data_IF_729710141762
#
_entry.id   IF_729710141762
#
_cell.length_a   1.000
_cell.length_b   1.000
_cell.length_c   1.000
_cell.angle_alpha   90.00
_cell.angle_beta   90.00
_cell.angle_gamma   90.00
#
_symmetry.space_group_name_H-M   'P 1'
#
loop_
_entity.id
_entity.type
_entity.pdbx_description
1 polymer ?
#
# COMPACT_ATOMS: atom_id res chain seq x y z
N UNK A 1 43.49 -78.75 11.29
CA UNK A 1 42.33 -79.02 12.04
C UNK A 1 41.01 -77.75 12.41
N UNK A 2 40.57 -77.75 11.05
CA UNK A 2 39.26 -78.28 10.93
C UNK A 2 37.86 -77.87 12.44
N UNK A 3 37.42 -76.53 12.50
CA UNK A 3 36.24 -76.24 11.51
C UNK A 3 35.67 -74.94 11.73
N UNK A 4 34.23 -73.93 11.30
CA UNK A 4 33.90 -74.17 10.55
C UNK A 4 32.78 -73.31 10.99
N UNK A 5 32.01 -72.77 9.87
CA UNK A 5 30.86 -71.71 9.70
C UNK A 5 29.63 -70.94 10.45
N UNK A 6 30.06 -69.43 10.30
CA UNK A 6 28.95 -68.78 10.16
C UNK A 6 27.69 -68.84 9.96
N UNK A 7 26.46 -68.12 9.85
CA UNK A 7 26.00 -66.19 9.75
C UNK A 7 24.63 -65.90 10.02
N UNK A 8 25.04 -64.88 9.76
CA UNK A 8 23.21 -63.94 9.79
C UNK A 8 22.55 -63.70 11.39
N UNK A 9 22.24 -62.18 11.52
CA UNK A 9 21.67 -60.89 10.74
C UNK A 9 20.30 -60.57 11.38
N UNK A 10 20.39 -59.12 11.45
CA UNK A 10 19.32 -58.34 11.17
C UNK A 10 19.10 -56.89 11.90
N UNK A 11 19.51 -56.23 11.03
CA UNK A 11 18.84 -54.61 10.57
C UNK A 11 17.68 -54.63 11.85
N UNK A 12 17.38 -53.61 12.72
CA UNK A 12 16.61 -52.85 13.50
C UNK A 12 16.98 -51.63 13.49
N UNK A 13 16.47 -50.47 12.72
CA UNK A 13 15.97 -48.99 12.55
C UNK A 13 14.92 -49.22 13.99
N UNK A 14 15.54 -48.08 14.84
CA UNK A 14 13.59 -47.12 15.16
C UNK A 14 14.14 -46.09 16.35
N UNK A 15 14.40 -45.38 15.78
CA UNK A 15 13.33 -44.07 16.20
C UNK A 15 13.61 -43.17 17.76
N UNK A 16 14.54 -42.42 17.64
CA UNK A 16 14.79 -41.26 18.58
C UNK A 16 14.10 -40.61 17.73
N UNK A 17 13.08 -40.24 18.75
CA UNK A 17 11.97 -39.10 18.97
C UNK A 17 12.67 -37.72 19.39
N UNK A 18 12.83 -37.28 18.02
CA UNK A 18 12.84 -35.31 18.32
C UNK A 18 11.64 -34.77 17.29
N UNK A 19 10.92 -34.87 18.41
CA UNK A 19 9.36 -33.96 18.01
C UNK A 19 9.45 -32.86 19.09
N UNK A 20 10.47 -32.24 19.01
CA UNK A 20 10.33 -30.67 19.33
C UNK A 20 10.22 -29.59 18.42
N UNK A 21 9.14 -29.91 17.51
CA UNK A 21 8.64 -28.55 16.73
C UNK A 21 8.10 -27.36 17.27
N UNK A 22 9.10 -26.46 17.89
CA UNK A 22 8.70 -25.00 18.30
C UNK A 22 7.86 -24.46 17.46
N UNK A 23 6.89 -23.90 17.75
CA UNK A 23 5.55 -23.10 17.21
C UNK A 23 5.95 -22.66 15.58
N UNK A 24 4.98 -23.02 14.77
CA UNK A 24 5.59 -23.12 13.69
C UNK A 24 5.68 -21.23 12.89
N UNK A 25 6.70 -20.80 13.09
CA UNK A 25 6.95 -18.92 12.54
C UNK A 25 6.62 -19.67 11.27
N UNK A 26 5.33 -18.75 10.35
CA UNK A 26 5.46 -18.84 9.01
C UNK A 26 6.63 -18.33 8.38
N UNK A 27 7.47 -19.16 7.50
CA UNK A 27 8.42 -17.97 6.91
C UNK A 27 8.36 -17.28 6.12
N UNK A 28 8.82 -16.12 6.75
CA UNK A 28 8.98 -14.64 6.73
C UNK A 28 9.38 -14.56 4.61
N UNK A 29 9.40 -15.48 3.48
CA UNK A 29 9.36 -15.22 2.46
C UNK A 29 7.88 -15.94 1.75
N UNK A 30 7.64 -16.57 2.69
CA UNK A 30 5.90 -17.15 2.04
C UNK A 30 4.71 -16.13 2.32
N UNK A 31 4.43 -14.75 3.29
CA UNK A 31 3.90 -13.99 3.11
C UNK A 31 3.26 -13.50 2.26
N UNK A 32 1.82 -13.98 1.85
CA UNK A 32 1.53 -13.31 0.56
C UNK A 32 1.45 -11.81 0.15
N UNK A 33 1.75 -11.33 -0.47
CA UNK A 33 1.59 -9.79 -0.68
C UNK A 33 0.39 -9.21 -1.77
N UNK A 34 -0.60 -8.51 -0.98
CA UNK A 34 -1.94 -8.25 -1.53
C UNK A 34 -1.89 -7.17 -2.40
N UNK A 35 -2.51 -6.74 -3.55
CA UNK A 35 -2.37 -5.79 -4.04
C UNK A 35 -3.72 -5.11 -3.42
N UNK A 36 -3.14 -3.84 -3.80
CA UNK A 36 -3.89 -2.61 -2.61
C UNK A 36 -3.92 -1.38 -3.09
N UNK A 37 -4.21 -0.09 -2.69
CA UNK A 37 -4.24 1.43 -4.09
C UNK A 37 -4.67 2.15 -2.23
N UNK A 38 -3.58 3.45 -2.59
CA UNK A 38 -4.17 4.57 -1.94
C UNK A 38 -4.11 5.69 -2.42
N UNK A 39 -5.29 7.06 -2.06
CA UNK A 39 -5.23 7.80 -3.25
C UNK A 39 -4.89 9.25 -2.32
N UNK A 40 -3.95 9.86 -2.66
CA UNK A 40 -3.73 10.93 -2.44
C UNK A 40 -4.48 12.15 -2.86
N UNK A 41 -5.31 12.55 -2.46
CA UNK A 41 -6.45 13.48 -2.25
C UNK A 41 -5.93 14.89 -2.23
N UNK A 42 -5.70 16.16 -3.11
CA UNK A 42 -4.72 17.00 -3.29
C UNK A 42 -5.67 18.50 -3.44
N UNK A 43 -5.48 19.45 -2.73
CA UNK A 43 -6.05 20.71 -2.87
C UNK A 43 -4.96 21.52 -3.09
N UNK A 44 -4.99 23.07 -3.81
CA UNK A 44 -4.20 23.81 -3.10
C UNK A 44 -4.53 24.87 -1.82
N UNK A 45 -3.52 24.78 -1.14
CA UNK A 45 -3.98 25.53 0.48
C UNK A 45 -3.27 26.76 0.47
N UNK A 46 -3.43 27.35 1.47
CA UNK A 46 -3.15 29.17 2.12
C UNK A 46 -1.55 28.85 1.49
N UNK A 47 -0.83 28.00 2.10
CA UNK A 47 0.72 28.01 1.84
C UNK A 47 1.36 26.55 1.35
N UNK A 48 0.53 26.61 0.51
CA UNK A 48 0.98 25.23 -0.59
C UNK A 48 0.22 23.88 -0.60
N UNK A 49 0.25 23.23 -1.04
CA UNK A 49 -0.69 21.77 -1.16
C UNK A 49 -1.15 21.46 0.30
N UNK A 50 -2.32 21.21 0.56
CA UNK A 50 -3.15 20.76 1.76
C UNK A 50 -3.30 19.09 0.69
N UNK A 51 -3.24 17.66 1.98
CA UNK A 51 -3.83 16.37 1.30
C UNK A 51 -4.96 16.09 2.32
N UNK A 52 -6.02 15.40 2.08
CA UNK A 52 -6.80 14.30 3.15
C UNK A 52 -6.71 13.51 3.45
N UNK A 53 -6.43 13.23 5.08
CA UNK A 53 -5.60 12.14 5.46
C UNK A 53 -6.88 11.67 6.45
N UNK A 54 -6.72 10.56 6.99
CA UNK A 54 -6.73 9.54 8.23
C UNK A 54 -6.39 9.48 9.15
N UNK A 55 -6.81 9.51 10.48
CA UNK A 55 -6.01 9.05 11.71
C UNK A 55 -6.23 7.75 12.35
N UNK A 56 -5.62 6.79 12.18
CA UNK A 56 -6.02 5.12 12.41
C UNK A 56 -5.70 5.51 13.63
N UNK A 57 -6.72 5.57 14.87
CA UNK A 57 -6.56 4.47 16.18
C UNK A 57 -5.32 3.16 16.31
N UNK A 58 -4.49 3.70 17.07
CA UNK A 58 -3.49 2.77 17.83
C UNK A 58 -3.88 2.39 18.83
N UNK A 59 -4.05 0.94 19.48
CA UNK A 59 -4.22 0.50 20.49
C UNK A 59 -3.27 0.67 21.27
N UNK A 60 -1.98 1.63 21.07
CA UNK A 60 -1.24 1.86 22.27
C UNK A 60 -1.97 3.30 22.61
N UNK A 61 -1.86 3.72 23.65
CA UNK A 61 -2.02 5.12 24.07
C UNK A 61 -0.87 5.86 24.41
N UNK A 62 -1.06 7.64 24.23
CA UNK A 62 0.08 8.37 24.09
C UNK A 62 0.99 8.49 22.36
N UNK A 63 0.62 7.93 21.70
CA UNK A 63 1.23 8.67 20.52
C UNK A 63 0.18 9.12 19.58
N UNK A 64 -0.15 10.87 18.79
CA UNK A 64 -0.91 11.00 17.58
C UNK A 64 -0.95 10.35 16.45
N UNK A 65 -1.41 9.43 15.85
CA UNK A 65 -1.80 8.03 15.34
C UNK A 65 -1.15 7.74 14.13
N UNK A 66 -1.29 6.81 13.79
CA UNK A 66 -0.66 6.89 12.08
C UNK A 66 -1.69 7.97 11.23
N UNK A 67 -1.23 8.49 10.62
CA UNK A 67 -1.58 9.30 9.50
C UNK A 67 -1.67 8.20 8.18
N UNK A 68 -2.83 7.97 7.43
CA UNK A 68 -2.55 7.33 6.11
C UNK A 68 -4.02 8.06 5.32
N UNK A 69 -3.57 7.72 3.73
CA UNK A 69 -5.10 8.52 3.02
C UNK A 69 -5.81 6.82 2.96
N UNK A 70 -6.69 7.87 2.25
CA UNK A 70 -8.03 6.97 1.78
C UNK A 70 -7.40 6.00 0.61
N UNK A 71 -8.24 4.74 0.75
CA UNK A 71 -7.42 2.98 0.58
C UNK A 71 -7.20 1.68 0.89
N UNK A 72 -7.54 1.02 0.43
CA UNK A 72 -7.36 -0.55 0.76
C UNK A 72 -7.17 -1.54 0.01
N UNK A 73 -7.65 -2.84 0.09
CA UNK A 73 -7.07 -4.09 -0.84
C UNK A 73 -8.17 -4.17 -1.85
N UNK A 74 -7.54 -4.55 -3.20
CA UNK A 74 -8.19 -5.05 -4.06
C UNK A 74 -9.24 -6.01 -3.29
N UNK A 75 -10.43 -6.02 -3.46
CA UNK A 75 -11.65 -7.01 -3.30
C UNK A 75 -12.23 -7.50 -4.61
N UNK A 76 -12.80 -8.80 -4.64
CA UNK A 76 -13.76 -9.13 -5.81
C UNK A 76 -14.29 -8.65 -6.58
N UNK A 77 -15.10 -7.60 -6.27
CA UNK A 77 -15.94 -6.61 -6.54
C UNK A 77 -15.25 -5.72 -7.14
N UNK A 78 -13.92 -5.25 -7.14
CA UNK A 78 -13.32 -4.47 -7.81
C UNK A 78 -13.31 -5.39 -9.35
N UNK A 79 -13.13 -6.29 -9.26
CA UNK A 79 -12.47 -7.23 -10.98
C UNK A 79 -13.48 -7.11 -11.50
N UNK A 80 -14.82 -7.34 -10.84
CA UNK A 80 -16.66 -7.16 -11.55
C UNK A 80 -16.44 -5.85 -12.52
N UNK A 81 -16.53 -4.66 -11.35
CA UNK A 81 -16.73 -3.27 -11.94
C UNK A 81 -15.64 -3.04 -12.62
N UNK A 82 -14.37 -3.53 -12.61
CA UNK A 82 -12.80 -3.28 -13.33
C UNK A 82 -13.63 -3.47 -15.56
N UNK A 83 -14.41 -4.41 -15.14
CA UNK A 83 -14.81 -4.29 -16.89
C UNK A 83 -15.54 -3.35 -17.57
N UNK A 84 -16.53 -2.49 -16.75
CA UNK A 84 -17.12 -1.47 -17.03
C UNK A 84 -17.15 0.38 -16.99
N UNK A 85 -15.88 0.33 -16.17
CA UNK A 85 -15.30 1.49 -15.74
C UNK A 85 -15.14 1.91 -17.35
N UNK A 86 -15.84 3.32 -18.12
CA UNK A 86 -15.24 4.09 -18.86
C UNK A 86 -13.67 4.79 -18.47
N UNK A 87 -12.43 5.32 -19.24
CA UNK A 87 -11.10 4.98 -18.81
C UNK A 87 -10.94 6.25 -20.17
N UNK A 88 -10.80 7.60 -19.76
CA UNK A 88 -10.53 8.30 -21.39
C UNK A 88 -8.88 7.58 -21.91
N UNK A 89 -8.12 7.91 -21.26
CA UNK A 89 -6.60 7.02 -21.86
C UNK A 89 -6.12 5.83 -20.77
N UNK A 90 -6.41 4.96 -21.54
CA UNK A 90 -5.77 3.56 -21.18
C UNK A 90 -4.16 3.39 -21.33
N UNK A 91 -3.68 4.26 -22.09
CA UNK A 91 -2.19 4.00 -22.22
C UNK A 91 -1.56 4.95 -20.97
N UNK A 92 -2.22 5.79 -20.39
CA UNK A 92 -1.78 6.68 -19.27
C UNK A 92 -1.22 5.25 -18.76
N UNK A 93 -3.06 4.83 -17.77
CA UNK A 93 -2.09 3.68 -16.88
C UNK A 93 -1.70 2.31 -17.43
N UNK A 94 -1.68 2.15 -18.44
CA UNK A 94 -0.62 0.95 -18.58
C UNK A 94 0.66 1.50 -19.09
N UNK A 95 1.04 2.16 -19.21
CA UNK A 95 2.58 2.56 -19.56
C UNK A 95 2.59 3.20 -17.83
N UNK A 96 2.20 4.14 -16.93
CA UNK A 96 2.55 4.07 -15.75
C UNK A 96 2.82 2.56 -15.00
N UNK A 97 2.36 1.87 -14.85
CA UNK A 97 2.61 0.48 -14.27
C UNK A 97 3.31 -0.69 -15.02
N UNK A 98 3.68 -0.36 -16.17
CA UNK A 98 4.75 -1.45 -16.54
C UNK A 98 5.37 -2.06 -16.36
N UNK A 99 5.88 -1.60 -14.91
CA UNK A 99 7.36 -2.13 -14.46
C UNK A 99 6.70 -2.49 -13.04
N UNK A 100 5.78 -2.65 -12.63
CA UNK A 100 5.28 -3.38 -11.47
C UNK A 100 3.99 -4.91 -11.52
N UNK A 101 3.57 -5.07 -10.41
CA UNK A 101 3.25 -6.57 -10.41
C UNK A 101 1.97 -6.74 -11.47
N UNK A 102 1.02 -5.66 -11.68
CA UNK A 102 -0.07 -5.20 -11.59
C UNK A 102 0.03 -5.61 -13.16
N UNK A 103 1.34 -5.19 -14.30
CA UNK A 103 1.06 -5.41 -15.44
C UNK A 103 1.67 -6.86 -15.68
N UNK A 104 1.43 -7.81 -15.29
CA UNK A 104 1.36 -9.21 -15.59
C UNK A 104 -0.18 -9.38 -15.71
N UNK A 105 -1.13 -8.43 -15.33
CA UNK A 105 -2.61 -9.20 -15.49
C UNK A 105 -3.20 -8.64 -16.51
N UNK A 106 -3.35 -8.91 -17.24
CA UNK A 106 -4.71 -8.05 -19.07
C UNK A 106 -5.23 -6.94 -18.20
N UNK A 107 -5.30 -6.09 -18.21
CA UNK A 107 -6.02 -4.79 -17.87
C UNK A 107 -6.05 -4.24 -16.54
N UNK A 108 -5.13 -5.29 -16.00
CA UNK A 108 -5.61 -5.34 -14.13
C UNK A 108 -5.15 -3.51 -13.58
N UNK A 109 -4.93 -2.91 -14.29
CA UNK A 109 -4.68 -1.44 -13.97
C UNK A 109 -6.00 -1.43 -13.67
N UNK A 110 -7.45 -1.26 -14.49
CA UNK A 110 -8.64 -1.23 -14.23
C UNK A 110 -9.56 -1.76 -12.97
N UNK A 111 -8.80 -2.70 -12.31
CA UNK A 111 -8.79 -2.92 -11.40
C UNK A 111 -8.59 -1.86 -10.21
N UNK A 112 -6.92 -1.41 -9.86
CA UNK A 112 -6.70 -0.92 -9.16
C UNK A 112 -7.38 0.94 -9.36
N UNK A 113 -7.96 1.23 -10.57
CA UNK A 113 -9.22 2.09 -10.50
C UNK A 113 -10.45 1.65 -9.67
N UNK A 114 -11.26 0.51 -9.90
CA UNK A 114 -12.27 0.36 -9.43
C UNK A 114 -12.22 0.34 -7.75
N UNK A 115 -11.12 -0.16 -7.57
CA UNK A 115 -10.91 0.06 -5.89
C UNK A 115 -10.67 1.07 -5.65
N UNK A 116 -9.82 2.27 -6.21
CA UNK A 116 -9.44 3.66 -5.49
C UNK A 116 -11.06 4.03 -5.54
N UNK A 117 -12.22 3.79 -6.73
CA UNK A 117 -13.38 4.41 -6.47
C UNK A 117 -13.70 4.18 -5.40
N UNK A 118 -14.08 3.03 -5.03
CA UNK A 118 -14.90 1.79 -3.65
C UNK A 118 -14.43 2.84 -2.40
N UNK A 119 -12.87 2.55 -2.39
CA UNK A 119 -12.43 2.76 -1.29
C UNK A 119 -12.75 4.07 -0.80
N UNK A 120 -12.36 5.38 -1.81
CA UNK A 120 -12.71 6.97 -1.54
C UNK A 120 -14.44 6.79 -1.32
N UNK A 121 -14.89 6.77 -2.00
CA UNK A 121 -16.06 6.34 -2.04
C UNK A 121 -17.03 6.15 -0.19
N UNK A 122 -16.21 4.93 -0.11
CA UNK A 122 -16.39 4.13 1.49
C UNK A 122 -15.95 4.91 2.10
N UNK A 123 -14.89 4.74 2.20
CA UNK A 123 -13.95 6.16 3.40
C UNK A 123 -14.32 7.86 3.83
N UNK A 124 -14.68 8.04 2.04
CA UNK A 124 -14.68 9.54 2.48
C UNK A 124 -16.24 10.24 1.87
N UNK A 125 -17.11 9.12 1.15
CA UNK A 125 -18.48 9.71 1.01
C UNK A 125 -18.47 10.12 -0.60
N UNK A 126 -17.10 10.56 -0.64
CA UNK A 126 -16.99 10.99 -2.16
C UNK A 126 -16.94 10.18 -3.66
N UNK A 127 -18.32 10.37 -4.02
CA UNK A 127 -18.18 9.96 -5.56
C UNK A 127 -17.14 10.73 -6.84
N UNK A 128 -15.86 9.80 -7.13
CA UNK A 128 -15.10 10.21 -7.59
C UNK A 128 -15.19 9.72 -9.38
N UNK A 129 -14.30 10.71 -10.48
CA UNK A 129 -14.35 10.37 -11.72
C UNK A 129 -13.33 9.63 -11.74
N UNK A 130 -13.40 8.33 -12.03
CA UNK A 130 -11.98 7.34 -12.26
C UNK A 130 -10.57 7.87 -13.46
N UNK A 131 -11.12 9.15 -14.54
CA UNK A 131 -10.46 9.46 -15.16
C UNK A 131 -9.45 10.57 -14.30
N UNK A 132 -9.84 11.10 -13.19
CA UNK A 132 -8.98 12.20 -12.66
C UNK A 132 -8.05 11.40 -11.78
N UNK A 133 -7.71 9.94 -11.91
CA UNK A 133 -6.81 9.31 -11.01
C UNK A 133 -5.71 9.45 -11.46
N UNK A 134 -4.72 9.97 -10.71
CA UNK A 134 -3.48 9.98 -11.51
C UNK A 134 -2.04 9.05 -10.92
N UNK A 135 -1.77 8.06 -11.84
CA UNK A 135 -0.66 7.28 -10.81
C UNK A 135 0.32 8.00 -10.44
N UNK A 136 0.81 7.40 -9.55
CA UNK A 136 1.78 8.49 -8.62
C UNK A 136 3.05 7.44 -8.21
N UNK A 137 3.00 6.30 -7.15
CA UNK A 137 3.63 5.37 -7.17
C UNK A 137 3.70 4.31 -6.89
N UNK A 138 4.54 3.26 -6.55
CA UNK A 138 4.30 1.82 -6.65
C UNK A 138 5.29 1.27 -5.06
N UNK A 139 4.50 0.79 -4.14
CA UNK A 139 5.94 0.28 -3.19
C UNK A 139 5.12 -1.30 -2.88
N UNK A 140 5.98 -2.02 -2.57
CA UNK A 140 5.84 -3.40 -1.99
C UNK A 140 6.44 -3.56 -0.32
N UNK A 141 5.36 -4.08 0.58
CA UNK A 141 5.77 -4.09 1.86
C UNK A 141 6.91 -4.86 2.03
N UNK A 142 7.96 -5.00 3.05
CA UNK A 142 9.35 -5.25 3.05
C UNK A 142 8.68 -6.84 3.43
N UNK A 143 10.26 -7.60 3.36
CA UNK A 143 9.75 -9.39 3.66
C UNK A 143 9.67 -9.31 5.07
N UNK A 144 9.64 -10.22 5.32
CA UNK A 144 9.60 -10.60 6.93
C UNK A 144 8.27 -9.83 7.85
N UNK A 145 7.12 -8.84 7.00
CA UNK A 145 6.41 -8.43 8.06
C UNK A 145 5.09 -9.36 7.75
N UNK A 146 4.64 -9.30 8.75
CA UNK A 146 3.34 -10.31 8.82
C UNK A 146 2.24 -10.35 8.29
N UNK A 147 1.79 -8.74 7.66
CA UNK A 147 1.39 -8.74 6.55
C UNK A 147 2.01 -7.56 5.56
N UNK A 148 1.42 -8.21 3.97
CA UNK A 148 2.44 -7.16 3.43
C UNK A 148 1.81 -6.95 1.89
N UNK A 149 1.82 -5.98 1.66
CA UNK A 149 0.79 -5.13 0.55
C UNK A 149 1.77 -4.57 -0.49
N UNK A 150 1.52 -4.89 -1.37
CA UNK A 150 1.70 -4.52 -3.11
C UNK A 150 0.59 -2.89 -3.06
N UNK A 151 1.09 -1.69 -3.00
CA UNK A 151 0.24 -0.68 -2.61
C UNK A 151 0.62 0.30 -4.06
N UNK A 152 -0.26 0.62 -4.83
CA UNK A 152 -0.80 1.48 -6.16
C UNK A 152 -1.25 2.82 -5.54
N UNK A 153 -0.37 4.09 -5.81
CA UNK A 153 -0.62 5.13 -5.07
C UNK A 153 -1.10 5.85 -6.05
N UNK A 154 -2.30 6.90 -6.34
CA UNK A 154 -2.71 7.51 -7.47
C UNK A 154 -3.20 9.09 -6.64
N UNK A 155 -2.84 10.19 -6.89
CA UNK A 155 -3.16 11.09 -7.22
C UNK A 155 -4.52 11.62 -7.09
N UNK A 156 -5.23 12.23 -6.79
CA UNK A 156 -6.86 13.21 -6.97
C UNK A 156 -6.69 14.67 -6.92
N UNK A 157 -7.14 15.59 -7.99
CA UNK A 157 -7.15 16.39 -7.63
C UNK A 157 -8.61 17.02 -6.91
N UNK A 158 -8.84 17.70 -6.40
CA UNK A 158 -9.93 17.53 -5.24
C UNK A 158 -10.62 19.36 -5.79
N UNK A 159 -10.72 19.73 -6.80
CA UNK A 159 -10.64 20.63 -7.23
C UNK A 159 -12.52 21.38 -7.69
N UNK A 160 -12.95 20.08 -7.82
CA UNK A 160 -14.67 20.31 -7.43
C UNK A 160 -15.33 18.88 -6.39
N UNK A 161 -14.37 18.30 -5.85
CA UNK A 161 -15.42 17.44 -4.85
C UNK A 161 -15.59 18.78 -3.38
N UNK A 162 -16.43 19.34 -3.86
CA UNK A 162 -17.23 20.40 -2.46
C UNK A 162 -17.95 19.37 -1.38
N UNK A 163 -17.96 18.54 -1.57
CA UNK A 163 -18.71 17.44 -0.54
C UNK A 163 -17.91 16.54 0.08
N UNK A 164 -16.78 16.54 -0.06
CA UNK A 164 -15.76 15.12 0.73
C UNK A 164 -16.16 15.30 2.31
N UNK A 165 -17.13 13.94 2.83
CA UNK A 165 -17.35 14.21 4.32
C UNK A 165 -16.49 13.26 4.47
N UNK A 166 -16.14 13.22 6.01
CA UNK A 166 -15.86 11.89 6.69
C UNK A 166 -17.33 10.60 6.73
N UNK A 167 -17.00 9.58 6.04
CA UNK A 167 -18.19 8.89 6.40
C UNK A 167 -17.44 7.20 7.03
N UNK A 168 -16.81 6.92 7.39
CA UNK A 168 -16.66 5.50 8.15
C UNK A 168 -16.74 5.84 9.76
N UNK A 169 -16.49 4.30 10.18
CA UNK A 169 -16.57 4.28 11.41
C UNK A 169 -15.04 3.62 12.15
N UNK A 170 -14.25 3.14 10.94
CA UNK A 170 -12.79 2.53 10.80
C UNK A 170 -11.78 3.94 11.60
N UNK A 171 -12.25 5.02 10.84
CA UNK A 171 -10.86 6.32 11.67
C UNK A 171 -11.71 6.67 12.20
N UNK A 172 -10.94 7.78 13.36
CA UNK A 172 -11.55 8.69 14.34
C UNK A 172 -11.80 10.07 13.82
N UNK A 173 -10.95 10.63 12.86
CA UNK A 173 -11.33 11.56 12.39
C UNK A 173 -10.68 11.66 10.84
N UNK A 174 -11.16 12.33 9.62
CA UNK A 174 -10.32 12.39 8.66
C UNK A 174 -10.51 14.20 8.51
N UNK A 175 -9.67 14.71 7.91
CA UNK A 175 -9.11 15.94 7.47
C UNK A 175 -7.94 16.34 6.29
N UNK A 176 -8.18 17.36 5.85
CA UNK A 176 -7.46 18.23 5.27
C UNK A 176 -6.19 18.80 6.03
N UNK A 177 -5.35 18.49 5.84
CA UNK A 177 -3.85 18.94 6.73
C UNK A 177 -2.74 19.60 5.59
N UNK A 178 -2.00 20.62 5.93
CA UNK A 178 -0.94 21.38 5.13
C UNK A 178 -0.09 20.50 5.03
N UNK A 179 0.71 19.77 3.53
CA UNK A 179 1.72 18.66 3.29
C UNK A 179 3.39 19.29 4.56
N UNK A 180 3.09 20.12 4.25
CA UNK A 180 4.30 21.47 5.12
C UNK A 180 4.07 21.08 7.20
N UNK A 181 2.69 21.08 7.34
CA UNK A 181 2.43 21.09 8.56
C UNK A 181 2.91 19.39 9.24
N UNK A 182 2.17 18.67 7.94
CA UNK A 182 2.15 17.32 8.35
C UNK A 182 3.76 16.72 8.97
N UNK A 183 4.88 17.38 7.52
CA UNK A 183 6.20 16.85 7.93
C UNK A 183 7.17 17.95 9.03
N UNK A 184 6.02 19.19 9.48
CA UNK A 184 6.85 19.50 10.60
C UNK A 184 6.71 18.90 11.54
N UNK A 185 5.26 18.48 12.05
CA UNK A 185 4.94 17.40 12.94
C UNK A 185 5.30 16.08 12.95
N UNK A 186 5.92 15.28 12.16
CA UNK A 186 6.15 14.36 11.65
C UNK A 186 7.86 14.09 12.35
N UNK A 187 8.51 16.00 11.94
CA UNK A 187 9.74 16.16 12.52
C UNK A 187 9.73 16.51 14.00
N UNK A 188 8.94 17.17 14.29
CA UNK A 188 8.91 16.89 15.88
C UNK A 188 7.98 15.66 16.80
N UNK A 189 8.40 14.47 15.89
CA UNK A 189 7.39 13.29 16.84
C UNK A 189 5.99 13.90 17.26
N UNK A 190 5.30 14.54 16.41
CA UNK A 190 3.71 14.68 17.19
C UNK A 190 2.94 13.97 16.19
N UNK A 191 3.84 13.28 14.67
CA UNK A 191 3.11 12.71 13.99
C UNK A 191 3.93 11.66 13.68
N UNK A 192 3.53 9.93 13.35
CA UNK A 192 3.95 9.14 12.73
C UNK A 192 3.70 8.90 11.39
N UNK A 193 4.96 8.82 10.57
CA UNK A 193 4.27 8.26 9.71
C UNK A 193 5.11 7.44 8.70
N UNK A 194 4.51 5.78 8.05
CA UNK A 194 5.07 5.27 7.08
C UNK A 194 5.98 5.51 6.24
N UNK A 195 7.17 5.19 5.95
CA UNK A 195 7.74 5.31 4.79
C UNK A 195 7.72 5.71 3.59
N UNK A 196 6.59 5.24 3.09
CA UNK A 196 6.18 5.53 1.64
C UNK A 196 5.40 6.75 2.00
N UNK A 197 4.29 6.59 2.98
CA UNK A 197 4.01 8.31 3.32
C UNK A 197 4.84 9.34 3.09
N UNK A 198 5.59 8.88 4.38
CA UNK A 198 6.44 10.29 4.64
C UNK A 198 7.04 10.59 3.32
N UNK A 199 7.69 9.60 2.20
CA UNK A 199 8.57 9.94 1.08
C UNK A 199 7.35 10.63 0.17
N UNK A 200 6.23 10.35 0.01
CA UNK A 200 5.56 11.11 -0.85
C UNK A 200 4.70 12.13 -0.60
N UNK A 201 4.82 12.38 0.60
CA UNK A 201 4.77 13.93 1.29
C UNK A 201 5.35 15.01 1.05
N UNK A 202 6.90 14.30 1.31
CA UNK A 202 8.30 15.31 0.29
C UNK A 202 8.32 15.31 -0.57
N UNK A 203 7.72 14.20 -1.68
CA UNK A 203 7.87 14.75 -3.04
C UNK A 203 6.54 15.93 -3.33
N UNK A 204 5.59 15.91 -2.30
CA UNK A 204 4.55 16.94 -3.14
C UNK A 204 5.09 18.48 -2.41
N UNK A 205 6.01 17.84 -1.11
CA UNK A 205 6.04 19.40 -0.91
C UNK A 205 7.37 20.06 -1.64
N UNK A 206 7.76 19.34 -2.71
CA UNK A 206 8.26 19.94 -4.10
C UNK A 206 7.67 20.83 -5.05
N UNK A 207 6.09 20.59 -4.48
CA UNK A 207 5.24 21.79 -5.32
C UNK A 207 4.65 22.46 -4.41
N UNK A 208 3.71 23.65 -5.52
CA UNK A 208 3.55 24.63 -5.05
C UNK A 208 1.79 24.49 -5.02
N UNK A 209 1.53 24.24 -6.31
CA UNK A 209 0.24 24.07 -6.88
C UNK A 209 -0.51 22.43 -7.73
N UNK A 210 -2.13 22.28 -7.36
CA UNK A 210 -2.37 20.66 -7.53
C UNK A 210 -2.02 21.23 -8.93
N UNK A 211 -2.31 22.13 -9.97
CA UNK A 211 -1.59 22.01 -11.05
C UNK A 211 -0.34 21.54 -11.51
N UNK A 212 0.83 21.88 -10.61
CA UNK A 212 1.89 21.67 -10.89
C UNK A 212 2.21 19.83 -10.62
N UNK A 213 1.61 19.53 -9.93
CA UNK A 213 1.02 18.18 -9.10
C UNK A 213 0.88 17.10 -10.23
N UNK A 214 -0.91 17.53 -11.31
CA UNK A 214 -0.90 17.18 -11.89
C UNK A 214 -0.45 17.14 -13.58
N UNK A 215 0.29 18.34 -14.03
CA UNK A 215 0.90 18.75 -14.81
C UNK A 215 2.12 17.54 -15.06
N UNK A 216 2.45 17.14 -13.73
CA UNK A 216 4.29 16.42 -13.43
C UNK A 216 4.30 15.18 -14.49
N UNK A 217 5.09 15.14 -15.21
CA UNK A 217 5.13 13.73 -15.79
C UNK A 217 6.09 12.52 -15.19
N UNK A 218 5.91 11.76 -14.47
CA UNK A 218 6.96 11.03 -13.75
C UNK A 218 7.03 9.54 -14.18
N UNK A 219 8.68 8.77 -14.04
CA UNK A 219 8.14 7.61 -14.26
C UNK A 219 8.21 6.66 -12.89
N UNK A 220 7.32 5.92 -12.81
CA UNK A 220 6.91 4.99 -11.90
C UNK A 220 8.57 3.86 -11.65
N UNK A 221 8.98 3.85 -10.53
CA UNK A 221 9.57 2.83 -10.41
C UNK A 221 9.73 1.93 -9.20
N UNK A 222 8.89 0.97 -9.33
CA UNK A 222 8.18 0.25 -8.17
C UNK A 222 9.31 0.14 -6.98
N UNK A 223 8.98 0.30 -5.76
CA UNK A 223 9.67 0.39 -4.11
C UNK A 223 9.73 -1.46 -3.79
N UNK A 224 11.03 -2.16 -3.77
CA UNK A 224 10.30 -3.73 -3.45
C UNK A 224 11.72 -3.81 -2.44
N UNK A 225 11.36 -3.52 -1.55
CA UNK A 225 12.60 -3.45 -0.13
C UNK A 225 12.89 -4.86 -0.06
N UNK A 226 13.94 -5.76 0.08
CA UNK A 226 14.02 -6.93 0.58
C UNK A 226 14.06 -7.11 2.03
N UNK A 227 13.93 -6.26 2.75
CA UNK A 227 14.29 -6.06 4.24
C UNK A 227 13.62 -4.99 4.72
N UNK A 228 13.50 -5.01 5.94
CA UNK A 228 13.51 -3.03 6.99
C UNK A 228 14.60 -3.10 6.99
N UNK A 229 15.74 -2.22 6.53
CA UNK A 229 16.80 -1.33 6.65
C UNK A 229 17.66 -2.54 7.46
N UNK A 230 19.05 -3.08 6.74
CA UNK A 230 20.35 -2.53 7.02
C UNK A 230 20.88 -0.97 6.42
N UNK A 231 20.67 -0.28 7.71
CA UNK A 231 21.57 0.90 7.33
C UNK A 231 22.43 0.59 8.11
N UNK A 232 23.68 0.83 7.38
CA UNK A 232 25.23 1.68 8.23
C UNK A 232 24.71 2.63 7.76
#
# INVERSE_FOLDING_TARGET
MIRDISPEGSDRSDLADSSSRGPDVPDAAAVPVKPAVSVLMIRDGGTGLEVFVQHRVSTMDFAAGVVVFPGGRVDPVDEQTASSLHVPDPHLHRQAWKDSTIAEVADGWRVLLATAVREVEEETGAVLDPAGLKPWANWVTPVGRPKRFDTYFYVLSVGELASAHHQTTEAHTSEWMSVSEILTAETEERLKLMRPTLTLLRELAAFRTVAEVIGFDRIIDPVRPEFPGQHG
#
